data_IF_455590217657
#
_entry.id   IF_455590217657
#
_cell.length_a   1.000
_cell.length_b   1.000
_cell.length_c   1.000
_cell.angle_alpha   90.00
_cell.angle_beta   90.00
_cell.angle_gamma   90.00
#
_symmetry.space_group_name_H-M   'P 1'
#
loop_
_entity.id
_entity.type
_entity.pdbx_description
1 polymer ?
#
# COMPACT_ATOMS: atom_id res chain seq x y z
N UNK A 1 -38.75 -5.64 -1.95
CA UNK A 1 -37.76 -5.58 -0.50
C UNK A 1 -35.99 -5.81 -1.50
N UNK A 2 -35.46 -5.64 -0.24
CA UNK A 2 -33.84 -5.76 -0.31
C UNK A 2 -33.08 -4.42 -1.39
N UNK A 3 -33.25 -2.95 -0.72
CA UNK A 3 -32.10 -1.81 -1.38
C UNK A 3 -31.45 -2.11 -0.16
N UNK A 4 -31.85 -1.92 1.01
CA UNK A 4 -30.63 -2.10 2.31
C UNK A 4 -29.67 -2.79 2.48
N UNK A 5 -29.73 -4.11 1.96
CA UNK A 5 -28.52 -4.95 2.08
C UNK A 5 -28.02 -5.23 1.25
N UNK A 6 -28.02 -4.57 -0.15
CA UNK A 6 -26.98 -4.19 -0.96
C UNK A 6 -25.91 -3.00 -0.43
N UNK A 7 -26.52 -2.22 0.09
CA UNK A 7 -25.94 -1.00 0.42
C UNK A 7 -25.03 -1.33 1.86
N UNK A 8 -25.52 -1.93 2.47
CA UNK A 8 -24.50 -2.60 3.86
C UNK A 8 -23.23 -3.57 3.09
N UNK A 9 -23.82 -4.12 2.45
CA UNK A 9 -22.79 -5.37 1.87
C UNK A 9 -21.80 -4.72 1.19
N UNK A 10 -21.97 -3.27 0.17
CA UNK A 10 -21.24 -2.65 -0.60
C UNK A 10 -20.19 -1.61 0.67
N UNK A 11 -20.40 -1.54 1.68
CA UNK A 11 -19.39 -0.49 2.65
C UNK A 11 -18.76 -2.01 3.04
N UNK A 12 -19.34 -2.81 3.46
CA UNK A 12 -18.21 -4.21 3.90
C UNK A 12 -16.98 -4.69 3.10
N UNK A 13 -17.32 -4.67 1.58
CA UNK A 13 -17.06 -5.00 0.71
C UNK A 13 -15.70 -4.01 1.02
N UNK A 14 -16.07 -2.82 0.74
CA UNK A 14 -15.06 -1.53 0.34
C UNK A 14 -14.09 -1.51 1.53
N UNK A 15 -14.32 -1.69 3.04
CA UNK A 15 -14.16 -1.84 4.08
C UNK A 15 -12.94 -2.80 3.90
N UNK A 16 -13.36 -4.69 3.59
CA UNK A 16 -12.30 -5.32 3.24
C UNK A 16 -11.21 -5.21 2.20
N UNK A 17 -11.76 -4.15 1.39
CA UNK A 17 -10.53 -4.20 0.14
C UNK A 17 -9.52 -3.26 0.76
N UNK A 18 -10.03 -2.24 1.24
CA UNK A 18 -8.55 -1.50 2.14
C UNK A 18 -7.88 -2.37 3.10
N UNK A 19 -8.17 -3.24 4.05
CA UNK A 19 -7.86 -4.09 4.88
C UNK A 19 -6.49 -5.02 3.80
N UNK A 20 -7.16 -5.20 2.60
CA UNK A 20 -6.67 -6.21 2.14
C UNK A 20 -5.28 -5.51 1.05
N UNK A 21 -5.35 -4.20 1.02
CA UNK A 21 -3.84 -2.97 0.44
C UNK A 21 -3.07 -3.24 1.67
N UNK A 22 -3.75 -2.56 2.78
CA UNK A 22 -2.99 -2.67 4.13
C UNK A 22 -2.17 -4.26 3.90
N UNK A 23 -2.68 -4.98 4.37
CA UNK A 23 -2.04 -6.35 4.25
C UNK A 23 -0.51 -6.57 3.96
N UNK A 24 -1.23 -5.91 2.33
CA UNK A 24 -0.10 -6.25 1.58
C UNK A 24 1.19 -5.80 1.82
N UNK A 25 1.03 -4.54 1.86
CA UNK A 25 1.85 -3.11 2.36
C UNK A 25 2.58 -3.71 3.62
N UNK A 26 2.33 -3.77 4.44
CA UNK A 26 2.63 -4.67 5.28
C UNK A 26 3.55 -5.55 5.67
N UNK A 27 3.15 -6.56 4.74
CA UNK A 27 3.66 -7.64 4.66
C UNK A 27 5.17 -7.59 3.71
N UNK A 28 5.36 -6.05 2.93
CA UNK A 28 6.72 -5.77 2.11
C UNK A 28 7.36 -4.79 3.29
N UNK A 29 6.54 -4.13 4.50
CA UNK A 29 7.55 -3.58 5.52
C UNK A 29 7.98 -4.34 6.20
N UNK A 30 7.39 -5.71 6.80
CA UNK A 30 8.50 -7.09 7.49
C UNK A 30 9.24 -7.56 7.06
N UNK A 31 8.61 -7.52 5.29
CA UNK A 31 10.10 -8.09 4.88
C UNK A 31 11.18 -7.33 4.95
N UNK A 32 11.44 -5.97 4.62
CA UNK A 32 12.32 -5.41 4.48
C UNK A 32 13.11 -5.21 5.31
N UNK A 33 12.24 -4.68 6.68
CA UNK A 33 13.13 -5.00 8.01
C UNK A 33 13.77 -6.03 8.49
N UNK A 34 13.04 -7.04 8.22
CA UNK A 34 14.31 -8.46 8.22
C UNK A 34 15.21 -8.12 7.39
N UNK A 35 14.71 -7.87 6.25
CA UNK A 35 16.35 -7.54 5.29
C UNK A 35 17.29 -6.84 5.94
N UNK A 36 17.17 -5.59 6.55
CA UNK A 36 17.63 -4.32 7.20
C UNK A 36 18.64 -5.17 8.30
N UNK A 37 17.64 -5.56 9.48
CA UNK A 37 18.23 -6.10 10.33
C UNK A 37 19.42 -7.38 10.78
N UNK A 38 18.87 -8.06 9.48
CA UNK A 38 19.52 -9.17 9.07
C UNK A 38 21.10 -8.68 8.38
N UNK A 39 21.19 -7.03 7.46
CA UNK A 39 22.04 -6.98 6.69
C UNK A 39 22.96 -6.37 8.07
N UNK A 40 22.49 -5.27 9.15
CA UNK A 40 22.89 -4.41 10.10
C UNK A 40 23.85 -5.70 11.18
N UNK A 41 23.04 -6.72 11.26
CA UNK A 41 23.68 -7.80 12.38
C UNK A 41 25.20 -8.71 11.29
N UNK A 42 25.06 -8.36 10.29
CA UNK A 42 26.37 -8.73 8.80
C UNK A 42 27.08 -7.67 8.87
N UNK A 43 26.76 -6.58 8.96
CA UNK A 43 27.64 -5.33 8.92
C UNK A 43 28.57 -5.19 10.42
N UNK A 44 27.79 -5.28 11.64
CA UNK A 44 28.60 -5.43 13.44
C UNK A 44 29.19 -6.45 13.33
N UNK A 45 28.93 -7.70 12.24
CA UNK A 45 29.81 -9.07 13.30
C UNK A 45 31.31 -8.86 11.80
N UNK A 46 31.06 -8.15 10.59
CA UNK A 46 32.54 -8.21 9.61
C UNK A 46 32.93 -7.21 9.85
N UNK A 47 32.94 -5.99 10.10
CA UNK A 47 33.62 -4.89 10.23
C UNK A 47 33.35 -3.71 11.32
N UNK A 48 32.72 -4.45 12.45
CA UNK A 48 32.92 -3.39 13.71
C UNK A 48 32.50 -1.54 13.32
N UNK A 49 31.77 -1.43 12.21
CA UNK A 49 31.39 0.08 12.13
C UNK A 49 31.78 1.09 11.50
N UNK A 50 33.29 0.09 10.92
CA UNK A 50 34.26 0.92 10.04
C UNK A 50 33.86 1.57 8.58
N UNK A 51 32.88 0.89 7.92
CA UNK A 51 32.27 1.22 6.96
C UNK A 51 30.89 0.57 6.50
N UNK A 52 29.50 1.77 7.29
CA UNK A 52 28.24 1.48 6.98
C UNK A 52 27.77 1.25 5.98
N UNK A 53 28.16 0.39 4.91
CA UNK A 53 27.39 -0.07 3.88
C UNK A 53 26.20 -0.56 3.91
N UNK A 54 25.39 -0.78 5.03
CA UNK A 54 24.24 -1.52 5.29
C UNK A 54 23.10 0.06 5.20
N UNK A 55 23.64 1.66 5.22
CA UNK A 55 22.80 2.52 4.81
C UNK A 55 22.60 2.05 3.87
N UNK A 56 22.95 1.84 2.16
CA UNK A 56 22.36 1.80 1.36
C UNK A 56 21.51 0.80 1.00
N UNK A 57 21.42 0.03 1.66
CA UNK A 57 20.17 -1.34 1.91
C UNK A 57 18.99 -0.40 2.60
N UNK A 58 19.08 0.52 3.35
CA UNK A 58 18.24 1.02 4.28
C UNK A 58 17.62 2.33 3.44
N UNK A 59 18.64 2.80 2.95
CA UNK A 59 18.08 3.83 1.69
C UNK A 59 16.86 2.94 0.59
N UNK A 60 17.67 1.91 -0.10
CA UNK A 60 16.82 0.93 -1.11
C UNK A 60 15.36 0.43 -0.43
N UNK A 61 15.59 -0.08 0.98
CA UNK A 61 14.08 0.07 1.55
C UNK A 61 13.31 1.17 1.52
N UNK A 62 13.72 2.07 2.37
CA UNK A 62 13.32 3.24 2.47
C UNK A 62 12.52 3.82 1.44
N UNK A 63 13.31 4.29 -0.02
CA UNK A 63 12.93 4.61 -1.07
C UNK A 63 11.74 3.54 -1.30
N UNK A 64 11.66 2.13 -1.48
CA UNK A 64 10.83 1.32 -1.96
C UNK A 64 8.87 1.55 -0.84
N UNK A 65 9.63 1.57 0.34
CA UNK A 65 8.65 2.15 1.22
C UNK A 65 7.84 3.25 0.82
N UNK A 66 8.24 4.65 0.71
CA UNK A 66 8.26 5.84 0.51
C UNK A 66 7.41 5.65 -0.84
N UNK A 67 7.69 4.93 -2.04
CA UNK A 67 6.85 5.03 -3.46
C UNK A 67 5.56 3.99 -3.31
N UNK A 68 5.66 2.94 -2.27
CA UNK A 68 4.51 2.34 -1.81
C UNK A 68 3.82 2.82 -1.33
N UNK A 69 4.12 3.94 -0.32
CA UNK A 69 3.58 4.17 0.54
C UNK A 69 2.61 5.36 -0.46
N UNK A 70 3.39 6.17 -0.88
CA UNK A 70 2.57 7.49 -2.13
C UNK A 70 1.51 6.49 -2.66
N UNK A 71 1.82 5.31 -3.32
CA UNK A 71 0.70 5.08 -3.96
C UNK A 71 -0.58 4.36 -3.07
N UNK A 72 0.15 3.91 -1.64
CA UNK A 72 -1.54 3.46 -1.24
C UNK A 72 -2.02 4.81 -1.20
N UNK A 73 -1.42 5.93 0.02
CA UNK A 73 -2.02 7.29 0.36
C UNK A 73 -2.50 8.08 -0.52
N UNK A 74 -1.78 8.56 -1.79
CA UNK A 74 -1.95 9.48 -2.92
C UNK A 74 -3.01 9.05 -3.69
N UNK A 75 -3.10 8.24 -4.22
CA UNK A 75 -3.94 7.56 -5.92
C UNK A 75 -5.27 7.06 -5.00
N UNK A 76 -5.12 6.42 -3.99
CA UNK A 76 -6.46 5.93 -3.46
C UNK A 76 -7.39 6.53 -2.61
N UNK A 77 -6.77 7.85 -2.07
CA UNK A 77 -7.46 8.31 -0.93
C UNK A 77 -7.64 9.83 -1.66
N UNK A 78 -6.90 10.55 -2.81
CA UNK A 78 -7.63 12.17 -2.94
C UNK A 78 -7.98 12.09 -4.18
N UNK A 79 -7.73 11.12 -5.20
CA UNK A 79 -7.98 10.98 -6.83
C UNK A 79 -8.47 10.13 -7.11
N UNK A 80 -8.06 9.03 -6.94
CA UNK A 80 -8.62 7.75 -7.36
C UNK A 80 -10.27 7.50 -6.76
N UNK A 81 -10.67 7.60 -5.97
CA UNK A 81 -12.14 7.26 -5.63
C UNK A 81 -13.15 8.22 -6.15
N UNK A 82 -13.10 9.83 -6.72
CA UNK A 82 -14.09 10.81 -6.85
C UNK A 82 -13.50 10.30 -8.28
N UNK A 83 -12.38 9.94 -8.98
CA UNK A 83 -12.14 9.83 -10.44
C UNK A 83 -12.90 8.72 -10.94
N UNK A 84 -12.65 7.23 -10.06
CA UNK A 84 -13.76 6.22 -10.73
C UNK A 84 -15.24 6.26 -10.18
N UNK A 85 -15.80 6.80 -9.56
CA UNK A 85 -16.96 6.78 -8.72
C UNK A 85 -17.85 8.02 -10.22
N UNK A 86 -17.27 8.83 -10.45
CA UNK A 86 -17.60 10.00 -11.48
C UNK A 86 -17.44 8.87 -12.51
N UNK A 87 -16.90 7.83 -13.08
CA UNK A 87 -16.30 7.38 -14.38
C UNK A 87 -17.48 6.62 -14.24
N UNK A 88 -17.99 5.56 -13.33
CA UNK A 88 -18.70 4.63 -13.13
C UNK A 88 -19.73 5.36 -13.67
N UNK A 89 -20.51 6.48 -13.15
CA UNK A 89 -21.54 7.48 -13.07
C UNK A 89 -22.07 7.68 -14.67
N UNK A 90 -20.86 7.81 -15.26
CA UNK A 90 -20.33 8.20 -16.60
C UNK A 90 -21.27 7.09 -17.60
N UNK A 91 -20.42 5.85 -17.17
CA UNK A 91 -20.59 4.41 -18.07
C UNK A 91 -22.13 4.64 -17.94
N UNK A 92 -22.74 4.46 -16.24
CA UNK A 92 -24.30 3.92 -15.81
C UNK A 92 -24.95 4.91 -16.67
N UNK A 93 -24.60 6.48 -17.34
CA UNK A 93 -25.49 7.04 -17.75
C UNK A 93 -25.44 7.25 -19.38
N UNK A 94 -24.16 6.65 -19.75
CA UNK A 94 -24.09 6.12 -21.32
C UNK A 94 -24.60 5.13 -21.60
N UNK A 95 -25.04 4.07 -20.97
CA UNK A 95 -26.09 3.02 -21.11
C UNK A 95 -27.64 2.88 -21.34
N UNK A 96 -27.89 4.06 -20.84
CA UNK A 96 -29.37 4.27 -20.74
C UNK A 96 -29.76 5.54 -21.97
N UNK A 97 -29.46 5.09 -23.18
CA UNK A 97 -29.53 6.15 -24.50
C UNK A 97 -29.39 4.39 -25.72
#
# INVERSE_FOLDING_TARGET
MDYSTNNQQSKYLRASERVSDLKRFYGQVIRGLIAIVLVAGINYYLNEWYYPWFLWVVFGVGLNLTLKALKIFGMNGVLGRDWEERKIKQYMDDDRF
#
